data_IF_039671628784
#
_entry.id   IF_039671628784
#
_cell.length_a   1.000
_cell.length_b   1.000
_cell.length_c   1.000
_cell.angle_alpha   90.00
_cell.angle_beta   90.00
_cell.angle_gamma   90.00
#
_symmetry.space_group_name_H-M   'P 1'
#
loop_
_entity.id
_entity.type
_entity.pdbx_description
1 polymer ?
#
# COMPACT_ATOMS: atom_id res chain seq x y z
N UNK A 1 -3.92 14.15 13.69
CA UNK A 1 -3.73 13.18 13.14
C UNK A 1 -3.70 13.63 11.61
N UNK A 2 -2.58 12.94 10.81
CA UNK A 2 -2.46 13.62 9.39
C UNK A 2 -2.58 12.51 8.59
N UNK A 3 -3.47 12.67 7.35
CA UNK A 3 -3.23 11.64 6.21
C UNK A 3 -3.27 11.85 5.58
N UNK A 4 -2.44 10.54 4.53
CA UNK A 4 -1.91 10.53 3.43
C UNK A 4 -2.45 9.75 2.04
N UNK A 5 -3.14 10.00 1.26
CA UNK A 5 -3.79 8.94 -0.09
C UNK A 5 -2.38 8.75 -0.92
N UNK A 6 -1.85 7.46 -1.14
CA UNK A 6 -1.29 7.40 -2.01
C UNK A 6 -2.23 6.46 -3.23
N UNK A 7 -1.21 7.69 -4.34
CA UNK A 7 -1.76 7.21 -5.38
C UNK A 7 -0.91 6.28 -5.95
N UNK A 8 -1.19 4.67 -6.14
CA UNK A 8 -0.38 3.72 -6.76
C UNK A 8 -0.73 4.51 -8.40
N UNK A 9 1.01 3.99 -8.66
CA UNK A 9 1.44 3.49 -10.63
C UNK A 9 -0.09 2.67 -11.25
N UNK A 10 -0.23 2.94 -12.83
CA UNK A 10 -1.21 2.22 -13.24
C UNK A 10 -2.65 2.58 -12.50
N UNK A 11 -3.04 4.13 -11.60
CA UNK A 11 -4.31 3.80 -11.36
C UNK A 11 -4.75 5.70 -11.31
N UNK A 12 -5.58 5.50 -11.19
CA UNK A 12 -6.28 7.22 -11.17
C UNK A 12 -5.76 8.12 -12.58
N UNK A 13 -5.34 8.77 -12.62
CA UNK A 13 -4.42 9.93 -14.28
C UNK A 13 -3.57 8.99 -14.62
N UNK A 14 -3.40 7.80 -13.84
CA UNK A 14 -2.17 6.65 -14.93
C UNK A 14 -2.69 5.79 -15.34
N UNK A 15 -3.89 5.74 -15.28
CA UNK A 15 -4.77 4.50 -15.73
C UNK A 15 -4.53 3.36 -17.09
N UNK A 16 -3.88 4.74 -18.06
CA UNK A 16 -3.03 3.85 -19.12
C UNK A 16 -2.00 2.84 -19.19
N UNK A 17 -0.97 3.00 -18.01
CA UNK A 17 -0.15 2.49 -17.88
C UNK A 17 -0.29 1.15 -16.72
N UNK A 18 -1.76 0.98 -16.70
CA UNK A 18 -2.56 -0.35 -15.76
C UNK A 18 -1.94 -1.46 -16.04
N UNK A 19 -1.77 -1.51 -17.91
CA UNK A 19 -1.14 -2.95 -18.16
C UNK A 19 0.49 -3.21 -18.12
N UNK A 20 1.07 -2.25 -17.95
CA UNK A 20 2.65 -2.53 -17.81
C UNK A 20 3.06 -2.51 -16.15
N UNK A 21 2.19 -1.94 -15.28
CA UNK A 21 2.09 -1.99 -13.87
C UNK A 21 2.40 -3.18 -13.16
N UNK A 22 3.19 -3.64 -12.29
CA UNK A 22 3.25 -4.43 -11.30
C UNK A 22 3.20 -4.68 -10.04
N UNK A 23 2.92 -5.22 -9.36
CA UNK A 23 2.62 -5.81 -8.17
C UNK A 23 3.86 -4.84 -7.22
N UNK A 24 5.23 -5.27 -8.18
CA UNK A 24 5.90 -4.77 -6.95
C UNK A 24 6.58 -3.31 -7.34
N UNK A 25 5.95 -2.86 -8.22
CA UNK A 25 5.91 -0.98 -7.90
C UNK A 25 4.37 -0.35 -7.49
N UNK A 26 3.67 -1.06 -6.90
CA UNK A 26 2.51 -0.89 -5.74
C UNK A 26 3.41 -1.03 -4.45
N UNK A 27 4.15 -1.99 -4.65
CA UNK A 27 4.54 -2.39 -3.02
C UNK A 27 5.78 -1.39 -2.69
N UNK A 28 6.37 -0.94 -3.55
CA UNK A 28 7.52 0.14 -3.44
C UNK A 28 6.98 1.57 -3.52
N UNK A 29 5.95 1.60 -3.92
CA UNK A 29 5.33 2.80 -3.97
C UNK A 29 4.85 3.25 -2.35
N UNK A 30 4.19 2.33 -1.86
CA UNK A 30 4.14 2.25 -0.38
C UNK A 30 5.12 2.27 0.53
N UNK A 31 6.08 1.53 0.31
CA UNK A 31 7.20 1.52 0.99
C UNK A 31 8.14 2.78 1.38
N UNK A 32 8.38 3.33 0.08
CA UNK A 32 8.66 4.58 -0.19
C UNK A 32 8.00 5.42 0.80
N UNK A 33 6.89 5.77 0.96
CA UNK A 33 5.72 6.36 1.38
C UNK A 33 5.91 6.94 2.90
N UNK A 34 6.13 5.46 3.29
CA UNK A 34 6.35 5.01 4.93
C UNK A 34 7.86 5.71 5.34
N UNK A 35 8.40 5.38 4.49
CA UNK A 35 9.81 5.55 4.57
C UNK A 35 10.64 7.30 4.63
N UNK A 36 9.52 7.93 3.73
CA UNK A 36 9.41 9.26 3.83
C UNK A 36 8.89 9.84 5.06
N UNK A 37 7.28 9.34 5.03
CA UNK A 37 6.84 9.61 6.11
C UNK A 37 7.32 9.84 7.49
N UNK A 38 8.27 8.59 7.65
CA UNK A 38 9.11 7.97 8.65
C UNK A 38 10.30 9.08 9.17
N UNK A 39 10.45 10.09 8.50
CA UNK A 39 11.54 11.00 8.32
C UNK A 39 10.78 12.36 8.93
N UNK A 40 9.50 12.77 9.47
CA UNK A 40 8.79 13.77 9.78
C UNK A 40 7.81 13.36 10.98
N UNK A 41 7.44 11.85 10.78
CA UNK A 41 6.24 11.54 11.66
C UNK A 41 6.74 10.92 12.36
N UNK A 42 6.77 10.51 14.12
CA UNK A 42 7.09 9.71 15.32
C UNK A 42 6.23 8.45 14.83
N UNK A 43 4.72 8.42 14.53
CA UNK A 43 4.03 7.72 14.63
C UNK A 43 2.68 7.21 13.63
N UNK A 44 3.33 6.07 12.92
CA UNK A 44 3.11 5.99 11.62
C UNK A 44 1.67 4.82 11.43
N UNK A 45 0.60 4.70 11.11
CA UNK A 45 -0.03 4.23 11.26
C UNK A 45 -0.86 3.90 9.45
N UNK A 46 -0.49 2.60 9.10
CA UNK A 46 -0.46 2.13 7.40
C UNK A 46 -2.69 1.37 7.59
N UNK A 47 -3.08 1.98 6.64
CA UNK A 47 -4.89 1.04 6.47
C UNK A 47 -4.70 0.89 5.05
N UNK A 48 -4.82 -0.34 4.56
CA UNK A 48 -5.13 -1.04 3.45
C UNK A 48 -6.36 -1.81 3.59
N UNK A 49 -7.24 -1.23 2.14
CA UNK A 49 -8.56 -1.52 1.92
C UNK A 49 -8.47 -2.20 0.55
N UNK A 50 -8.93 -3.45 0.34
CA UNK A 50 -8.86 -4.25 -0.70
C UNK A 50 -7.94 -4.44 -1.14
N UNK A 51 -7.97 -4.27 -2.77
CA UNK A 51 -6.48 -4.57 -3.02
C UNK A 51 -4.99 -4.30 -2.32
N UNK A 52 -5.44 -2.63 -1.97
CA UNK A 52 -4.50 -1.83 -0.60
C UNK A 52 -4.12 -2.75 0.42
N UNK A 53 -5.18 -3.67 0.94
CA UNK A 53 -4.54 -4.71 1.80
C UNK A 53 -4.11 -5.15 1.56
N UNK A 54 -3.80 -6.16 0.62
CA UNK A 54 -2.41 -7.10 0.20
C UNK A 54 -1.72 -6.36 -0.06
N UNK A 55 -0.95 -4.95 -0.86
CA UNK A 55 -0.46 -4.62 -0.97
C UNK A 55 0.43 -3.90 0.56
N UNK A 56 -0.30 -3.19 1.17
CA UNK A 56 0.11 -3.03 2.56
C UNK A 56 0.76 -4.51 3.47
N UNK A 57 0.46 -5.33 3.65
CA UNK A 57 0.52 -6.42 4.04
C UNK A 57 2.22 -6.79 3.67
N UNK A 58 3.04 -6.68 2.30
CA UNK A 58 3.79 -6.62 1.93
C UNK A 58 4.97 -5.69 2.13
N UNK A 59 4.37 -4.25 1.92
CA UNK A 59 5.10 -2.82 2.24
C UNK A 59 5.37 -2.67 3.52
N UNK A 60 5.02 -3.36 4.58
CA UNK A 60 4.69 -2.54 6.08
C UNK A 60 6.03 -3.89 6.50
N UNK A 61 6.51 -5.12 5.65
CA UNK A 61 7.69 -5.47 6.41
C UNK A 61 8.77 -4.74 7.04
N UNK A 62 9.34 -4.75 7.85
CA UNK A 62 10.37 -4.28 8.08
C UNK A 62 10.29 -2.87 8.32
N UNK A 63 9.41 -2.50 8.08
CA UNK A 63 9.31 -0.78 8.19
C UNK A 63 8.55 -0.40 9.74
N UNK A 64 9.34 1.16 10.26
CA UNK A 64 8.59 1.34 11.53
C UNK A 64 7.70 1.74 11.74
N UNK A 65 6.34 0.91 11.64
CA UNK A 65 5.00 0.99 11.81
C UNK A 65 4.62 1.09 12.86
N UNK A 66 3.67 1.29 13.99
CA UNK A 66 3.10 1.53 15.13
C UNK A 66 1.88 0.36 15.09
N UNK A 67 1.26 0.09 13.46
CA UNK A 67 -0.03 -0.66 13.08
C UNK A 67 -0.25 -0.71 11.70
N UNK A 68 -1.15 -1.99 11.71
CA UNK A 68 -1.32 -2.03 10.63
C UNK A 68 -2.87 -2.14 10.59
N UNK A 69 -4.21 -1.21 10.11
CA UNK A 69 -5.48 -1.77 9.60
C UNK A 69 -5.84 -2.38 8.92
N UNK A 70 -6.33 -3.46 8.38
CA UNK A 70 -6.66 -4.03 6.96
C UNK A 70 -8.44 -3.92 7.09
N UNK A 71 -9.02 -3.28 6.07
CA UNK A 71 -10.62 -3.13 5.90
C UNK A 71 -10.07 -3.92 4.48
N UNK A 72 -11.65 -4.96 4.76
CA UNK A 72 -11.78 -5.48 3.58
C UNK A 72 -11.38 -6.55 3.05
N UNK A 73 -9.96 -7.02 3.28
CA UNK A 73 -8.49 -6.94 2.76
C UNK A 73 -8.54 -8.35 1.73
N UNK A 74 -8.07 -8.05 0.56
CA UNK A 74 -7.60 -9.09 -0.69
C UNK A 74 -6.64 -9.84 -0.61
N UNK A 75 -6.09 -10.81 0.51
CA UNK A 75 -5.30 -11.18 0.93
C UNK A 75 -5.04 -12.83 0.19
N UNK A 76 -6.39 -13.58 -0.10
CA UNK A 76 -6.03 -14.63 -0.72
C UNK A 76 -7.41 -15.13 -1.44
N UNK A 77 -6.86 -15.99 -2.24
CA UNK A 77 -8.15 -16.32 -3.51
C UNK A 77 -8.66 -17.53 -2.75
N UNK A 78 -9.48 -17.70 -2.45
CA UNK A 78 -9.89 -19.36 -2.01
C UNK A 78 -10.55 -20.77 -3.05
N UNK A 79 -10.52 -19.37 -4.63
CA UNK A 79 -10.82 -20.80 -5.28
C UNK A 79 -10.95 -20.02 -6.94
N UNK A 80 -9.86 -20.66 -7.86
CA UNK A 80 -9.88 -20.52 -8.79
C UNK A 80 -10.67 -21.25 -9.79
N UNK A 81 -11.67 -21.23 -9.62
CA UNK A 81 -12.50 -22.50 -10.66
C UNK A 81 -11.67 -22.78 -12.04
#
# INVERSE_FOLDING_TARGET
>A
WTAHGVMLPGLGQDIENIATTTNQDWVSTVEHRIDEMATTYQSIWVLGYSLGGAIALQAVQGKPIEGLVLIAPFWKIDSVT
#
